data_IF_984355970317
#
_entry.id   IF_984355970317
#
_cell.length_a   1.000
_cell.length_b   1.000
_cell.length_c   1.000
_cell.angle_alpha   90.00
_cell.angle_beta   90.00
_cell.angle_gamma   90.00
#
_symmetry.space_group_name_H-M   'P 1'
#
loop_
_entity.id
_entity.type
_entity.pdbx_description
1 polymer ?
#
# COMPACT_ATOMS: atom_id res chain seq x y z
N UNK A 1 10.80 16.20 14.18
CA UNK A 1 10.59 16.90 12.91
C UNK A 1 10.42 18.06 13.13
N UNK A 2 10.34 19.00 14.63
CA UNK A 2 10.44 20.50 14.28
C UNK A 2 11.44 21.76 14.15
N UNK A 3 12.54 20.49 13.20
CA UNK A 3 13.85 21.38 12.96
C UNK A 3 13.30 22.02 11.59
N UNK A 4 13.58 23.40 11.79
CA UNK A 4 13.49 24.56 10.50
C UNK A 4 14.58 24.84 9.99
N UNK A 5 14.90 25.01 8.66
CA UNK A 5 16.19 25.14 7.76
C UNK A 5 16.11 27.13 8.21
N UNK A 6 16.86 27.04 9.33
CA UNK A 6 16.93 28.93 9.76
C UNK A 6 18.15 29.41 8.76
N UNK A 7 19.02 28.20 8.25
CA UNK A 7 20.35 28.65 7.92
C UNK A 7 20.45 28.58 6.45
N UNK A 8 19.34 28.09 5.12
CA UNK A 8 19.34 27.77 4.53
C UNK A 8 20.24 26.64 3.52
N UNK A 9 20.54 25.87 4.14
CA UNK A 9 21.65 24.62 4.33
C UNK A 9 21.00 23.61 2.83
N UNK A 10 22.14 23.61 2.11
CA UNK A 10 21.87 22.85 1.08
C UNK A 10 21.40 21.11 1.22
N UNK A 11 20.28 20.94 0.33
CA UNK A 11 20.10 19.25 1.16
C UNK A 11 19.53 19.05 2.03
N UNK A 12 18.96 20.47 2.80
CA UNK A 12 18.48 20.58 4.50
C UNK A 12 17.32 19.04 4.58
N UNK A 13 16.66 19.22 3.41
CA UNK A 13 15.44 18.60 3.60
C UNK A 13 15.29 16.75 3.52
N UNK A 14 16.45 16.88 2.51
CA UNK A 14 16.85 15.59 2.79
C UNK A 14 17.85 14.69 3.39
N UNK A 15 18.66 15.27 3.91
CA UNK A 15 19.51 15.33 5.27
C UNK A 15 18.81 15.07 6.71
N UNK A 16 17.60 15.59 6.66
CA UNK A 16 16.39 15.61 7.53
C UNK A 16 15.57 14.29 7.18
N UNK A 17 15.57 13.88 6.13
CA UNK A 17 14.29 12.78 5.65
C UNK A 17 15.28 11.78 6.43
N UNK A 18 16.66 11.95 5.51
CA UNK A 18 17.73 10.54 5.56
C UNK A 18 17.85 10.39 7.06
N UNK A 19 18.01 11.50 7.94
CA UNK A 19 18.02 10.92 9.69
C UNK A 19 17.40 10.44 10.10
N UNK A 20 15.66 11.33 9.89
CA UNK A 20 14.88 10.41 10.52
C UNK A 20 14.55 9.07 10.20
N UNK A 21 14.88 8.72 8.86
CA UNK A 21 14.75 7.48 8.12
C UNK A 21 15.75 6.56 9.30
N UNK A 22 17.27 6.72 9.68
CA UNK A 22 18.24 6.47 9.90
C UNK A 22 17.64 5.99 11.31
N UNK A 23 17.33 7.17 12.48
CA UNK A 23 16.45 6.85 12.99
C UNK A 23 15.33 5.78 13.58
N UNK A 24 14.31 5.98 12.81
CA UNK A 24 13.36 4.97 12.58
C UNK A 24 14.08 3.22 12.37
N UNK A 25 14.81 3.12 11.96
CA UNK A 25 16.02 1.69 11.30
C UNK A 25 16.41 1.62 12.74
N UNK A 26 17.42 2.43 13.38
CA UNK A 26 18.23 2.18 14.38
C UNK A 26 17.14 1.69 15.52
N UNK A 27 15.71 2.09 16.15
CA UNK A 27 15.00 1.85 16.79
C UNK A 27 13.14 2.27 16.65
N UNK A 28 13.22 0.83 16.25
CA UNK A 28 11.63 1.64 15.44
C UNK A 28 10.56 1.77 16.17
N UNK A 29 10.57 0.54 17.39
CA UNK A 29 9.35 0.84 18.30
C UNK A 29 8.85 1.99 19.09
N UNK A 30 10.53 3.06 19.98
CA UNK A 30 9.81 4.30 20.25
C UNK A 30 10.03 5.24 19.20
N UNK A 31 10.49 5.29 17.90
CA UNK A 31 10.55 6.21 17.09
C UNK A 31 9.58 6.02 16.16
N UNK A 32 8.50 4.74 16.10
CA UNK A 32 7.66 4.90 14.89
C UNK A 32 6.03 5.78 15.60
N UNK A 33 6.67 5.39 17.33
CA UNK A 33 5.40 6.05 18.32
C UNK A 33 5.44 7.34 18.56
N UNK A 34 6.76 7.96 18.70
CA UNK A 34 6.88 9.47 18.68
C UNK A 34 6.90 10.35 17.57
N UNK A 35 6.97 9.47 16.33
CA UNK A 35 6.56 10.01 15.10
C UNK A 35 5.43 10.33 14.59
N UNK A 36 4.47 9.08 14.69
CA UNK A 36 3.04 9.14 14.64
C UNK A 36 2.40 9.97 15.88
N UNK A 37 2.57 10.07 16.87
CA UNK A 37 2.16 11.10 18.26
C UNK A 37 2.30 12.74 17.34
N UNK A 38 3.94 13.16 17.06
CA UNK A 38 4.18 13.94 16.07
C UNK A 38 3.10 14.35 15.15
N UNK A 39 2.58 13.19 14.12
CA UNK A 39 1.78 13.47 13.05
C UNK A 39 0.01 14.27 13.36
N UNK A 40 0.18 13.09 14.68
CA UNK A 40 -1.38 13.86 14.72
C UNK A 40 -1.88 14.85 16.32
N UNK A 41 0.15 15.44 16.28
CA UNK A 41 -0.15 16.98 17.10
C UNK A 41 -0.74 17.99 16.31
N UNK A 42 -1.44 18.89 16.63
CA UNK A 42 -2.43 19.97 16.58
C UNK A 42 -1.32 21.45 15.67
N UNK A 43 0.44 21.22 16.32
CA UNK A 43 1.04 22.29 15.98
C UNK A 43 2.05 21.98 14.72
N UNK A 44 1.81 20.75 14.28
CA UNK A 44 2.91 20.26 13.01
C UNK A 44 1.98 20.70 11.67
N UNK A 45 2.93 21.11 10.88
CA UNK A 45 2.74 21.79 9.84
C UNK A 45 2.40 20.50 8.85
N UNK A 46 1.61 20.80 7.65
CA UNK A 46 1.34 19.57 6.63
C UNK A 46 2.07 19.43 5.71
N UNK A 47 3.50 20.31 5.74
CA UNK A 47 4.99 19.72 5.60
C UNK A 47 5.50 18.67 6.35
N UNK A 48 5.17 18.93 7.19
CA UNK A 48 6.18 18.10 8.66
C UNK A 48 4.98 16.32 8.52
N UNK A 49 3.83 16.90 8.38
CA UNK A 49 3.51 15.59 8.35
C UNK A 49 3.38 14.89 7.17
N UNK A 50 3.14 15.59 5.64
CA UNK A 50 3.81 14.51 4.85
C UNK A 50 5.25 14.24 5.06
N UNK A 51 6.13 14.49 5.58
CA UNK A 51 7.51 14.33 5.21
C UNK A 51 7.41 13.02 6.59
N UNK A 52 6.74 13.07 7.85
CA UNK A 52 6.38 11.88 8.87
C UNK A 52 5.93 10.78 7.56
N UNK A 53 4.59 10.94 7.06
CA UNK A 53 4.12 9.80 6.39
C UNK A 53 5.49 9.34 5.17
N UNK A 54 6.13 10.14 4.61
CA UNK A 54 7.40 9.53 3.48
C UNK A 54 8.46 8.75 4.28
N UNK A 55 8.47 9.80 5.41
CA UNK A 55 9.88 9.01 6.08
C UNK A 55 9.36 7.33 7.03
N UNK A 56 8.09 7.03 7.05
CA UNK A 56 7.33 6.17 7.88
C UNK A 56 7.26 4.95 6.62
N UNK A 57 6.59 5.53 4.94
CA UNK A 57 7.09 4.59 4.05
C UNK A 57 8.22 4.04 3.65
N UNK A 58 9.33 4.62 3.86
CA UNK A 58 10.81 4.39 3.77
C UNK A 58 11.47 3.96 4.41
N UNK A 59 10.97 4.07 5.68
CA UNK A 59 11.90 2.83 6.84
C UNK A 59 10.96 1.39 6.86
N UNK A 60 9.27 1.59 6.72
CA UNK A 60 9.09 0.55 6.41
C UNK A 60 9.26 -0.53 5.59
N UNK A 61 9.46 0.41 4.47
CA UNK A 61 10.16 -0.79 2.92
C UNK A 61 11.61 -1.29 3.50
N UNK A 62 12.90 -0.21 3.99
CA UNK A 62 13.87 -0.60 4.42
C UNK A 62 13.99 -1.84 5.57
N UNK A 63 13.14 -1.45 6.48
CA UNK A 63 13.26 -2.80 7.46
C UNK A 63 12.58 -3.94 6.74
N UNK A 64 11.66 -4.00 6.10
CA UNK A 64 11.28 -5.30 4.96
C UNK A 64 12.27 -6.01 4.07
N UNK A 65 13.37 -5.04 4.20
CA UNK A 65 14.41 -5.82 3.47
C UNK A 65 14.65 -5.01 1.90
N UNK A 66 13.43 -4.48 1.59
CA UNK A 66 13.38 -3.84 0.21
C UNK A 66 14.13 -2.96 0.06
N UNK A 67 15.63 -2.61 -0.01
CA UNK A 67 16.55 -1.71 -1.02
C UNK A 67 16.58 -1.35 -2.29
N UNK A 68 15.86 -0.30 -2.34
CA UNK A 68 16.19 0.39 -4.16
C UNK A 68 17.81 0.15 -4.54
N UNK A 69 17.94 -1.04 -5.27
CA UNK A 69 19.08 -1.08 -5.94
C UNK A 69 19.22 -0.01 -6.72
N UNK A 70 19.44 1.30 -6.47
CA UNK A 70 20.19 2.64 -7.18
C UNK A 70 19.30 3.54 -6.27
N UNK A 71 20.16 4.58 -6.11
CA UNK A 71 19.63 6.16 -5.46
C UNK A 71 19.23 6.51 -7.18
N UNK A 72 18.27 7.05 -7.63
CA UNK A 72 17.79 8.40 -8.52
C UNK A 72 18.16 9.29 -7.90
N UNK A 73 19.52 9.62 -7.82
CA UNK A 73 19.52 11.37 -7.96
C UNK A 73 18.67 12.23 -8.29
N UNK A 74 18.00 13.48 -7.33
CA UNK A 74 17.09 14.08 -7.39
C UNK A 74 15.96 13.61 -7.59
N UNK A 75 15.56 14.28 -6.48
CA UNK A 75 13.94 15.11 -6.69
C UNK A 75 12.86 14.04 -5.39
N UNK A 76 12.53 14.38 -4.30
CA UNK A 76 11.19 14.45 -3.17
C UNK A 76 10.28 14.29 -4.07
N UNK A 77 9.95 14.18 -5.30
CA UNK A 77 8.78 13.53 -6.18
C UNK A 77 8.97 11.78 -5.76
N UNK A 78 10.17 11.20 -6.53
CA UNK A 78 10.89 9.90 -6.37
C UNK A 78 9.90 8.97 -5.85
N UNK A 79 10.46 9.19 -4.58
CA UNK A 79 9.44 8.16 -3.20
C UNK A 79 7.87 7.42 -3.89
N UNK A 80 6.94 8.54 -4.10
CA UNK A 80 5.90 8.71 -4.76
C UNK A 80 5.64 7.87 -5.87
N UNK A 81 6.36 8.30 -6.56
CA UNK A 81 6.34 8.11 -8.61
C UNK A 81 7.21 6.26 -8.36
N UNK A 82 7.58 6.31 -7.31
CA UNK A 82 8.55 4.64 -6.99
C UNK A 82 7.33 3.82 -6.70
N UNK A 83 6.30 4.34 -6.03
CA UNK A 83 4.91 3.77 -5.66
C UNK A 83 4.19 3.45 -6.52
N UNK A 84 4.03 4.68 -7.60
CA UNK A 84 3.62 4.56 -8.46
C UNK A 84 3.91 3.40 -9.86
N UNK A 85 5.18 3.58 -9.57
CA UNK A 85 5.79 2.62 -10.52
C UNK A 85 5.84 1.02 -9.73
N UNK A 86 5.76 1.15 -8.89
CA UNK A 86 6.06 -0.42 -7.94
C UNK A 86 4.46 -0.94 -8.40
N UNK A 87 3.25 -0.02 -8.11
CA UNK A 87 1.91 -0.76 -8.78
C UNK A 87 1.49 -0.46 -9.74
N UNK A 88 2.68 0.09 -10.41
CA UNK A 88 2.49 0.20 -12.02
C UNK A 88 3.07 -1.15 -12.83
N UNK A 89 4.22 -0.96 -12.41
CA UNK A 89 4.99 -2.29 -12.44
C UNK A 89 4.34 -3.98 -11.90
N UNK A 90 3.45 -3.65 -11.35
CA UNK A 90 2.71 -5.00 -10.79
C UNK A 90 1.21 -4.74 -11.61
N UNK A 91 0.90 -4.00 -12.49
CA UNK A 91 -0.13 -4.23 -12.98
C UNK A 91 0.03 -3.48 -14.54
N UNK A 92 1.55 -3.86 -14.93
CA UNK A 92 1.45 -4.96 -16.84
C UNK A 92 1.08 -6.45 -16.30
N UNK A 93 0.65 -6.57 -17.17
CA UNK A 93 0.14 -8.16 -17.65
C UNK A 93 1.18 -8.41 -18.37
N UNK A 94 1.89 -9.79 -18.38
CA UNK A 94 3.14 -9.84 -19.24
C UNK A 94 2.59 -9.79 -20.29
N UNK A 95 3.10 -9.00 -21.51
CA UNK A 95 2.91 -8.90 -22.73
C UNK A 95 3.20 -10.64 -23.95
N UNK A 96 2.22 -10.49 -24.60
CA UNK A 96 1.84 -12.05 -25.28
C UNK A 96 3.03 -11.78 -26.50
N UNK A 97 3.61 -10.91 -26.76
CA UNK A 97 4.94 -11.07 -27.87
C UNK A 97 5.96 -11.48 -27.21
N UNK A 98 6.23 -11.65 -25.95
CA UNK A 98 7.64 -12.39 -25.66
C UNK A 98 7.78 -14.25 -25.64
N UNK A 99 5.90 -14.58 -25.84
CA UNK A 99 6.52 -15.93 -25.64
C UNK A 99 5.97 -16.40 -26.72
N UNK A 100 5.85 -16.18 -27.87
CA UNK A 100 5.88 -16.77 -29.32
C UNK A 100 6.74 -17.40 -30.04
N UNK A 101 8.03 -16.50 -29.69
CA UNK A 101 9.88 -16.63 -29.80
C UNK A 101 10.18 -18.09 -29.51
N UNK A 102 9.86 -17.68 -28.32
CA UNK A 102 10.21 -18.85 -27.02
C UNK A 102 9.81 -20.57 -27.33
N UNK A 103 8.89 -20.73 -27.81
CA UNK A 103 8.13 -21.77 -27.92
C UNK A 103 8.90 -22.64 -29.30
N UNK A 104 9.57 -22.23 -30.39
CA UNK A 104 9.90 -22.66 -31.09
C UNK A 104 11.46 -23.95 -30.73
N UNK A 105 12.21 -23.44 -29.67
CA UNK A 105 13.48 -24.14 -29.62
C UNK A 105 13.24 -25.14 -28.58
N UNK A 106 12.05 -25.45 -27.37
CA UNK A 106 11.57 -26.32 -26.53
C UNK A 106 11.41 -28.01 -27.41
N UNK A 107 12.46 -28.10 -28.31
CA UNK A 107 12.45 -30.27 -28.82
C UNK A 107 13.44 -30.43 -28.58
N UNK A 108 14.72 -29.83 -27.90
CA UNK A 108 16.11 -30.30 -27.96
C UNK A 108 17.22 -29.66 -26.77
N UNK A 109 16.53 -29.87 -25.27
CA UNK A 109 17.65 -29.59 -24.54
C UNK A 109 17.13 -30.74 -23.31
N UNK A 110 17.96 -31.42 -22.63
CA UNK A 110 17.98 -32.06 -21.80
C UNK A 110 18.32 -31.43 -20.26
N UNK A 111 16.92 -30.84 -20.07
CA UNK A 111 17.70 -29.64 -18.51
C UNK A 111 17.76 -31.04 -17.61
N UNK A 112 19.21 -30.86 -17.38
CA UNK A 112 19.19 -31.06 -15.79
C UNK A 112 19.11 -30.76 -14.76
N UNK A 113 18.42 -30.72 -13.93
CA UNK A 113 17.80 -29.91 -12.59
C UNK A 113 19.13 -29.80 -11.71
N UNK A 114 18.76 -27.98 -11.78
CA UNK A 114 19.61 -27.47 -11.10
C UNK A 114 18.96 -27.33 -9.47
N UNK A 115 18.09 -27.44 -9.45
CA UNK A 115 17.43 -27.33 -8.38
C UNK A 115 18.15 -27.27 -7.20
N UNK A 116 18.68 -27.79 -6.81
CA UNK A 116 19.50 -27.98 -5.23
C UNK A 116 20.66 -26.93 -5.20
N UNK A 117 21.33 -26.56 -6.74
CA UNK A 117 22.29 -25.35 -6.72
C UNK A 117 21.47 -23.79 -6.78
N UNK A 118 20.03 -23.65 -7.01
CA UNK A 118 19.58 -22.79 -6.78
C UNK A 118 19.18 -22.87 -5.74
N UNK A 119 18.45 -23.70 -4.91
CA UNK A 119 17.94 -24.00 -3.86
C UNK A 119 19.19 -23.21 -2.54
N UNK A 120 20.54 -23.70 -3.01
CA UNK A 120 21.79 -23.56 -1.87
C UNK A 120 22.21 -22.26 -2.32
N UNK A 121 21.58 -21.70 -3.40
CA UNK A 121 21.82 -19.50 -3.79
C UNK A 121 20.76 -19.32 -3.26
N UNK A 122 19.55 -20.11 -2.80
CA UNK A 122 18.34 -19.16 -2.27
C UNK A 122 18.57 -18.76 -1.45
N UNK A 123 19.21 -17.28 -0.55
CA UNK A 123 19.37 -16.38 0.58
C UNK A 123 18.18 -17.20 1.50
N UNK A 124 18.86 -17.28 2.60
CA UNK A 124 18.02 -17.83 3.55
C UNK A 124 16.98 -16.89 3.20
N UNK A 125 15.58 -17.24 4.06
CA UNK A 125 13.96 -15.71 3.89
C UNK A 125 15.13 -15.10 4.88
N UNK A 126 14.96 -13.45 4.63
CA UNK A 126 15.39 -12.44 5.72
C UNK A 126 14.07 -12.04 6.32
N UNK A 127 14.76 -12.73 7.83
CA UNK A 127 12.97 -12.61 8.69
C UNK A 127 13.35 -11.37 8.83
N UNK A 128 11.43 -10.96 7.53
CA UNK A 128 11.00 -9.47 8.14
C UNK A 128 11.35 -8.61 9.62
N UNK A 129 12.30 -8.32 9.67
CA UNK A 129 12.05 -7.06 11.00
C UNK A 129 11.28 -6.85 11.45
N UNK A 130 9.96 -5.87 10.40
CA UNK A 130 8.98 -5.51 11.06
C UNK A 130 8.19 -6.53 11.72
N UNK A 131 7.84 -7.83 11.35
CA UNK A 131 7.14 -8.74 11.93
C UNK A 131 6.12 -8.79 13.24
N UNK A 132 7.15 -7.95 13.84
CA UNK A 132 6.86 -8.36 15.36
C UNK A 132 6.38 -7.15 15.74
N UNK A 133 5.84 -5.76 15.62
CA UNK A 133 5.96 -4.32 15.85
C UNK A 133 4.66 -3.84 14.51
N UNK A 134 4.87 -4.28 13.15
CA UNK A 134 4.30 -3.51 12.24
C UNK A 134 2.33 -3.33 12.16
N UNK A 135 2.19 -4.16 13.04
CA UNK A 135 0.76 -4.11 13.29
C UNK A 135 0.43 -3.29 14.50
N UNK A 136 1.21 -3.61 15.70
CA UNK A 136 0.99 -2.96 16.99
C UNK A 136 1.65 -1.26 17.02
N UNK A 137 2.82 -1.10 16.55
CA UNK A 137 3.15 -0.24 16.71
C UNK A 137 3.28 1.17 15.49
N UNK A 138 2.55 0.85 14.58
CA UNK A 138 2.61 1.19 13.42
C UNK A 138 1.31 1.77 12.73
N UNK A 139 0.77 -0.13 12.19
CA UNK A 139 -0.31 0.52 11.19
C UNK A 139 -1.65 0.98 12.18
N UNK A 140 -1.79 -0.13 13.66
CA UNK A 140 -3.25 0.41 14.34
C UNK A 140 -3.14 1.72 15.35
N UNK A 141 -2.17 1.89 15.60
CA UNK A 141 -1.82 3.35 16.12
C UNK A 141 -2.16 4.89 14.98
N UNK A 142 -1.32 4.37 13.66
CA UNK A 142 -2.03 5.24 12.45
C UNK A 142 -3.55 5.38 12.48
N UNK A 143 -4.57 4.44 12.36
CA UNK A 143 -5.48 3.99 11.70
C UNK A 143 -6.44 4.05 12.96
N UNK A 144 -6.18 4.44 13.95
CA UNK A 144 -6.80 4.25 15.53
C UNK A 144 -7.23 6.09 15.52
N UNK A 145 -6.04 6.57 15.13
CA UNK A 145 -5.81 8.24 14.80
C UNK A 145 -6.82 9.18 13.79
N UNK A 146 -6.96 8.33 13.02
CA UNK A 146 -7.98 8.38 12.15
C UNK A 146 -9.20 8.59 12.85
N UNK A 147 -10.04 6.77 13.05
CA UNK A 147 -11.17 6.56 13.83
C UNK A 147 -11.59 7.56 15.08
N UNK A 148 -10.79 7.79 15.95
CA UNK A 148 -10.89 8.89 16.83
C UNK A 148 -11.15 9.99 16.70
N UNK A 149 -10.61 10.43 15.59
CA UNK A 149 -10.93 12.08 15.00
C UNK A 149 -12.65 12.17 14.33
N UNK A 150 -12.74 10.90 13.48
CA UNK A 150 -14.19 10.82 12.86
C UNK A 150 -14.98 10.62 13.89
N UNK A 151 -14.92 9.98 14.71
CA UNK A 151 -15.86 9.20 15.70
C UNK A 151 -16.74 10.11 16.59
N UNK A 152 -15.25 11.17 17.10
CA UNK A 152 -15.59 12.72 17.91
C UNK A 152 -15.85 13.53 17.13
N UNK A 153 -16.45 13.51 16.02
CA UNK A 153 -17.05 14.35 15.32
C UNK A 153 -16.11 15.63 14.87
N UNK A 154 -15.26 15.29 14.59
CA UNK A 154 -13.62 16.24 13.83
C UNK A 154 -13.31 16.90 15.02
N UNK A 155 -13.30 16.56 16.34
CA UNK A 155 -12.38 17.10 17.20
C UNK A 155 -10.98 16.95 17.16
N UNK A 156 -10.56 16.28 16.80
CA UNK A 156 -9.06 15.91 16.39
C UNK A 156 -8.73 16.87 15.23
N UNK A 157 -8.05 17.94 15.65
CA UNK A 157 -7.75 19.67 14.32
C UNK A 157 -7.14 18.82 12.98
N UNK A 158 -5.97 17.43 13.09
CA UNK A 158 -5.09 16.87 12.70
C UNK A 158 -6.31 16.34 11.38
N UNK A 159 -7.29 15.41 11.61
CA UNK A 159 -7.98 14.36 11.18
C UNK A 159 -8.96 15.61 10.17
N UNK A 160 -9.35 16.76 11.08
CA UNK A 160 -10.32 17.70 10.53
C UNK A 160 -9.56 18.26 9.01
N UNK A 161 -8.21 18.86 9.28
CA UNK A 161 -7.09 19.56 8.53
C UNK A 161 -7.42 18.16 7.21
N UNK A 162 -6.79 17.18 7.18
CA UNK A 162 -6.59 16.18 6.37
C UNK A 162 -7.85 16.05 5.76
N UNK A 163 -9.09 15.81 6.60
CA UNK A 163 -9.92 15.33 5.68
C UNK A 163 -10.70 16.76 5.00
N UNK A 164 -10.67 17.61 5.61
CA UNK A 164 -11.42 18.55 4.53
C UNK A 164 -10.69 20.03 4.32
N UNK A 165 -9.82 19.71 4.40
CA UNK A 165 -8.81 21.25 3.33
C UNK A 165 -7.64 20.63 2.91
N UNK A 166 -7.07 19.46 2.93
CA UNK A 166 -5.64 19.12 2.67
C UNK A 166 -6.50 17.15 1.92
N UNK A 167 -6.67 17.32 0.91
CA UNK A 167 -7.25 15.91 0.47
C UNK A 167 -5.39 15.22 -0.44
N UNK A 168 -5.02 16.18 -0.53
CA UNK A 168 -3.17 15.45 -1.21
C UNK A 168 -2.76 14.84 0.43
N UNK A 169 -2.59 15.36 1.55
CA UNK A 169 -2.18 14.78 2.71
C UNK A 169 -2.84 13.43 2.88
N UNK A 170 -4.75 13.45 2.80
CA UNK A 170 -5.06 12.39 2.54
C UNK A 170 -4.65 11.15 1.80
N UNK A 171 -5.04 11.61 0.57
CA UNK A 171 -4.24 10.47 -0.73
C UNK A 171 -2.55 9.96 0.04
N UNK A 172 -1.78 10.37 0.37
CA UNK A 172 -0.51 10.29 1.31
C UNK A 172 -0.81 9.42 1.89
N UNK A 173 -1.78 9.63 3.07
CA UNK A 173 -1.63 8.59 4.16
C UNK A 173 -2.06 7.23 3.41
N UNK A 174 -3.40 7.23 2.72
CA UNK A 174 -3.46 6.46 2.32
C UNK A 174 -2.90 4.84 1.46
N UNK A 175 -2.12 6.02 1.14
CA UNK A 175 -0.96 5.28 0.12
C UNK A 175 0.20 4.53 0.96
N UNK A 176 0.46 5.25 2.44
CA UNK A 176 1.58 4.85 3.01
C UNK A 176 0.92 3.77 4.52
N UNK A 177 -0.17 3.63 4.08
CA UNK A 177 -1.25 2.34 4.91
C UNK A 177 -1.12 1.52 3.93
N UNK A 178 -1.41 1.76 2.39
CA UNK A 178 -1.20 0.50 1.18
C UNK A 178 0.18 -0.26 1.20
N UNK A 179 1.46 0.70 1.79
CA UNK A 179 2.70 0.00 1.50
C UNK A 179 3.12 -0.77 2.78
N UNK A 180 2.42 0.30 4.24
CA UNK A 180 2.73 -0.94 5.05
C UNK A 180 1.44 -2.11 5.20
N UNK A 181 0.58 -2.04 4.46
CA UNK A 181 0.14 -3.37 4.20
C UNK A 181 1.07 -4.20 3.29
N UNK A 182 1.48 -3.93 2.00
CA UNK A 182 1.93 -4.70 1.14
C UNK A 182 3.39 -5.55 1.82
N UNK A 183 4.25 -4.61 3.11
CA UNK A 183 5.37 -5.10 3.62
C UNK A 183 5.09 -6.03 4.67
N UNK A 184 3.75 -5.96 4.66
CA UNK A 184 3.15 -6.55 6.16
C UNK A 184 2.68 -8.43 5.83
N UNK A 185 2.59 -8.82 4.74
CA UNK A 185 1.95 -9.81 4.04
C UNK A 185 2.56 -11.27 4.87
N UNK A 186 3.71 -10.95 5.50
CA UNK A 186 4.35 -11.92 6.37
C UNK A 186 4.20 -12.05 7.55
N UNK A 187 3.41 -11.33 8.03
CA UNK A 187 2.97 -11.13 9.44
C UNK A 187 1.69 -11.96 9.83
N UNK A 188 1.71 -12.20 11.25
CA UNK A 188 0.87 -12.68 12.31
C UNK A 188 -0.72 -12.41 12.05
N UNK A 189 -0.68 -10.86 11.95
CA UNK A 189 -1.88 -9.97 12.12
C UNK A 189 -1.94 -9.64 11.18
N UNK A 190 -1.47 -9.98 9.83
CA UNK A 190 -1.74 -9.53 8.31
C UNK A 190 -3.40 -9.14 7.41
N UNK A 191 -4.35 -10.45 8.59
CA UNK A 191 -5.42 -10.84 8.39
C UNK A 191 -7.03 -9.21 8.78
N UNK A 192 -6.00 -8.92 10.22
CA UNK A 192 -6.66 -7.97 10.73
C UNK A 192 -6.22 -6.49 10.19
N UNK A 193 -5.06 -6.38 9.45
CA UNK A 193 -4.62 -5.54 8.88
C UNK A 193 -4.97 -5.06 7.38
N UNK A 194 -5.25 -6.19 6.81
CA UNK A 194 -6.16 -5.89 5.38
C UNK A 194 -7.58 -5.44 6.07
N UNK A 195 -8.12 -6.29 6.63
CA UNK A 195 -9.66 -5.71 7.40
C UNK A 195 -9.90 -4.71 7.52
N UNK A 196 -8.88 -4.04 8.16
CA UNK A 196 -9.03 -2.72 8.90
C UNK A 196 -8.86 -1.86 7.51
N UNK A 197 -8.34 -2.33 7.04
CA UNK A 197 -7.30 -1.37 6.10
C UNK A 197 -8.56 -1.07 4.27
N UNK A 198 -9.09 -2.33 4.38
CA UNK A 198 -10.56 -2.30 3.26
C UNK A 198 -11.94 -1.63 3.86
N UNK A 199 -11.94 -1.91 5.06
CA UNK A 199 -12.88 -0.80 5.68
C UNK A 199 -12.59 0.38 5.86
N UNK A 200 -11.48 0.80 6.09
CA UNK A 200 -11.09 2.16 5.79
C UNK A 200 -11.05 2.80 4.41
N UNK A 201 -10.87 2.22 3.19
CA UNK A 201 -10.53 2.47 1.80
C UNK A 201 -11.80 2.69 1.46
N UNK A 202 -13.21 1.59 1.79
CA UNK A 202 -14.24 1.95 1.20
C UNK A 202 -14.83 3.13 1.97
N UNK A 203 -14.69 3.23 3.57
CA UNK A 203 -15.30 4.61 3.94
C UNK A 203 -14.88 5.78 3.16
N UNK A 204 -13.69 5.81 2.39
CA UNK A 204 -13.49 6.43 1.82
C UNK A 204 -13.88 7.17 0.33
N UNK A 205 -14.93 6.16 -0.13
CA UNK A 205 -16.17 6.55 -1.24
C UNK A 205 -17.00 7.47 -0.72
N UNK A 206 -17.54 7.64 0.53
CA UNK A 206 -18.31 8.52 1.32
C UNK A 206 -17.21 9.97 1.12
N UNK A 207 -15.97 10.00 1.46
CA UNK A 207 -15.47 11.25 1.50
C UNK A 207 -15.52 12.37 0.37
N UNK A 208 -16.03 13.62 0.54
CA UNK A 208 -15.79 14.46 -0.46
C UNK A 208 -15.39 15.68 -0.42
N UNK A 209 -14.46 16.62 -1.26
CA UNK A 209 -13.87 17.67 -1.02
C UNK A 209 -14.69 18.44 -1.81
N UNK A 210 -14.68 19.76 -1.21
CA UNK A 210 -15.86 21.11 -2.13
C UNK A 210 -17.04 19.93 -2.79
N UNK A 211 -17.79 19.23 -2.40
CA UNK A 211 -18.89 18.48 -2.87
C UNK A 211 -18.35 17.42 -3.79
N UNK A 212 -16.93 17.87 -4.14
CA UNK A 212 -17.39 16.27 -4.88
C UNK A 212 -16.20 15.66 -4.72
N UNK A 213 -16.13 14.16 -5.41
CA UNK A 213 -15.00 13.04 -4.68
C UNK A 213 -13.83 13.74 -5.68
N UNK A 214 -12.96 13.75 -4.72
CA UNK A 214 -11.23 14.00 -5.14
C UNK A 214 -10.76 12.53 -5.95
N UNK A 215 -10.24 12.89 -7.00
CA UNK A 215 -10.02 11.70 -8.10
C UNK A 215 -8.31 11.23 -7.23
N UNK A 216 -7.80 11.83 -6.71
CA UNK A 216 -6.23 11.79 -6.26
C UNK A 216 -6.37 11.00 -4.93
N UNK A 217 -7.66 10.89 -3.72
CA UNK A 217 -8.10 10.07 -2.90
C UNK A 217 -8.64 8.52 -3.55
N UNK A 218 -9.46 8.55 -4.25
CA UNK A 218 -9.88 7.63 -5.11
C UNK A 218 -9.36 7.08 -5.99
N UNK A 219 -7.85 6.94 -6.31
CA UNK A 219 -7.18 6.83 -6.97
C UNK A 219 -6.00 5.93 -5.94
N UNK A 220 -6.19 7.09 -4.72
CA UNK A 220 -5.14 6.07 -3.53
C UNK A 220 -5.59 4.93 -3.28
N UNK A 221 -7.33 5.35 -2.98
CA UNK A 221 -7.82 4.08 -1.84
C UNK A 221 -7.77 2.67 -3.32
N UNK A 222 -8.15 3.03 -4.54
CA UNK A 222 -8.30 1.69 -5.47
C UNK A 222 -7.01 1.16 -5.33
N UNK A 223 -5.55 1.97 -5.66
CA UNK A 223 -4.56 1.33 -5.85
C UNK A 223 -4.38 0.11 -4.29
N UNK A 224 -4.86 0.80 -2.66
CA UNK A 224 -4.59 -0.23 -1.56
C UNK A 224 -5.90 -1.20 -1.71
N UNK A 225 -6.83 -1.20 -2.57
CA UNK A 225 -7.66 -2.25 -2.91
C UNK A 225 -7.25 -3.60 -3.81
N UNK A 226 -6.97 -2.96 -4.77
CA UNK A 226 -5.90 -3.57 -5.70
C UNK A 226 -4.75 -4.31 -5.21
N UNK A 227 -3.86 -3.58 -4.14
CA UNK A 227 -2.98 -4.44 -3.42
C UNK A 227 -3.02 -5.33 -2.48
N UNK A 228 -4.46 -5.52 -2.13
CA UNK A 228 -5.38 -6.47 -1.02
C UNK A 228 -5.55 -7.24 -1.86
N UNK A 229 -6.43 -7.73 -3.68
CA UNK A 229 -6.67 -8.56 -3.77
C UNK A 229 -5.76 -9.49 -4.59
N UNK A 230 -5.05 -8.69 -5.05
CA UNK A 230 -3.81 -8.84 -6.53
C UNK A 230 -2.53 -9.63 -5.68
N UNK A 231 -2.46 -8.95 -4.24
CA UNK A 231 -0.74 -9.20 -3.91
C UNK A 231 -1.13 -9.61 -2.75
N UNK A 232 -2.04 -9.70 -1.70
CA UNK A 232 -2.21 -9.60 -0.30
C UNK A 232 -2.64 -11.27 -0.54
N UNK A 233 -3.45 -11.15 -1.26
CA UNK A 233 -4.68 -12.05 -0.56
C UNK A 233 -4.54 -13.35 -1.79
N UNK A 234 -3.81 -13.25 -2.96
CA UNK A 234 -3.46 -13.98 -3.96
C UNK A 234 -3.01 -15.70 -3.78
N UNK A 235 -2.98 -16.60 -2.67
CA UNK A 235 -3.00 -17.55 -2.58
C UNK A 235 -4.36 -18.03 -1.82
N UNK A 236 -4.79 -17.32 -1.41
CA UNK A 236 -6.16 -16.94 -0.49
C UNK A 236 -7.48 -17.03 -0.65
N UNK A 237 -7.85 -17.06 -1.74
CA UNK A 237 -8.76 -16.79 -2.59
C UNK A 237 -10.20 -17.67 -1.77
N UNK A 238 -10.02 -18.37 -1.01
CA UNK A 238 -11.09 -19.00 -0.90
C UNK A 238 -11.50 -18.48 0.71
N UNK A 239 -9.97 -18.44 1.37
CA UNK A 239 -10.75 -17.22 2.67
C UNK A 239 -11.11 -15.65 2.31
N UNK A 240 -11.21 -15.04 1.33
CA UNK A 240 -11.59 -13.63 0.52
C UNK A 240 -12.88 -14.23 0.49
N UNK A 241 -13.48 -14.99 0.06
CA UNK A 241 -14.93 -15.35 -0.23
C UNK A 241 -15.29 -15.51 0.76
N UNK A 242 -15.20 -16.71 2.16
CA UNK A 242 -15.68 -16.63 3.09
C UNK A 242 -15.80 -15.25 4.08
N UNK A 243 -14.71 -14.97 4.47
CA UNK A 243 -14.38 -13.60 5.09
C UNK A 243 -14.64 -12.01 4.59
N UNK A 244 -14.99 -12.34 3.39
CA UNK A 244 -14.79 -10.76 3.07
C UNK A 244 -15.52 -10.93 1.74
N UNK A 245 -16.75 -11.14 1.94
CA UNK A 245 -17.66 -11.45 0.76
C UNK A 245 -18.41 -10.14 0.90
N UNK A 246 -19.27 -9.52 1.99
CA UNK A 246 -19.30 -8.33 1.98
C UNK A 246 -18.84 -7.09 1.09
N UNK A 247 -17.38 -7.20 1.65
CA UNK A 247 -16.32 -5.81 1.12
C UNK A 247 -16.30 -6.17 -0.74
N UNK A 248 -16.01 -7.47 -0.73
CA UNK A 248 -15.66 -7.78 -2.47
C UNK A 248 -17.17 -7.30 -2.98
N UNK A 249 -18.40 -7.11 -2.67
CA UNK A 249 -19.96 -7.04 -3.08
C UNK A 249 -19.90 -5.35 -3.13
N UNK A 250 -18.93 -4.69 -2.05
CA UNK A 250 -18.98 -3.73 -2.19
C UNK A 250 -18.10 -2.29 -2.97
N UNK A 251 -16.98 -3.39 -2.90
CA UNK A 251 -15.68 -2.63 -3.99
C UNK A 251 -16.21 -3.10 -5.51
N UNK A 252 -16.79 -4.16 -5.66
CA UNK A 252 -17.61 -4.19 -7.35
C UNK A 252 -18.52 -3.24 -7.18
N UNK A 253 -19.62 -2.94 -6.63
CA UNK A 253 -20.60 -2.17 -6.87
C UNK A 253 -20.13 -0.51 -7.11
N UNK A 254 -19.11 0.01 -5.85
CA UNK A 254 -17.95 1.43 -6.11
C UNK A 254 -17.42 1.24 -7.43
N UNK A 255 -16.74 0.11 -7.66
CA UNK A 255 -15.98 0.51 -9.29
C UNK A 255 -16.56 0.23 -9.96
N UNK A 256 -17.81 -0.43 -10.68
CA UNK A 256 -18.57 -0.18 -11.48
C UNK A 256 -19.09 0.88 -11.27
N UNK A 257 -19.89 1.91 -9.88
CA UNK A 257 -20.46 3.26 -10.47
C UNK A 257 -19.39 4.11 -10.72
N UNK A 258 -18.12 3.79 -11.09
CA UNK A 258 -16.71 4.69 -11.05
C UNK A 258 -16.54 4.87 -12.46
N UNK A 259 -16.59 4.01 -13.36
CA UNK A 259 -16.18 4.01 -14.66
C UNK A 259 -17.09 4.65 -15.61
N UNK A 260 -18.36 5.10 -15.24
CA UNK A 260 -18.43 6.03 -16.34
C UNK A 260 -18.54 7.46 -16.24
N UNK A 261 -17.68 7.82 -14.82
CA UNK A 261 -17.37 9.38 -14.88
C UNK A 261 -15.92 9.96 -14.57
N UNK A 262 -14.73 8.70 -14.50
CA UNK A 262 -13.10 9.16 -13.85
C UNK A 262 -12.19 9.04 -14.87
N UNK A 263 -11.05 9.25 -14.52
CA UNK A 263 -10.46 9.62 -15.42
C UNK A 263 -9.89 8.31 -16.05
N UNK A 264 -8.98 8.44 -17.01
CA UNK A 264 -8.54 6.93 -17.85
C UNK A 264 -7.75 6.12 -16.79
N UNK A 265 -6.76 6.62 -16.43
CA UNK A 265 -5.87 6.18 -14.90
C UNK A 265 -6.73 5.08 -14.02
N UNK A 266 -7.78 5.57 -13.26
CA UNK A 266 -8.83 5.12 -12.73
C UNK A 266 -9.95 4.09 -13.05
N UNK A 267 -10.25 4.00 -14.64
CA UNK A 267 -10.73 3.34 -15.38
C UNK A 267 -9.66 2.23 -15.52
N UNK A 268 -9.14 2.20 -16.18
CA UNK A 268 -7.73 1.46 -15.93
C UNK A 268 -7.53 0.42 -14.77
N UNK A 269 -7.54 1.05 -13.61
CA UNK A 269 -7.34 0.16 -12.31
C UNK A 269 -8.41 -0.46 -11.87
N UNK A 270 -9.95 0.16 -12.04
CA UNK A 270 -11.22 0.03 -11.91
C UNK A 270 -11.38 -1.51 -12.57
N UNK A 271 -10.85 -1.95 -14.19
CA UNK A 271 -11.03 -2.48 -14.79
C UNK A 271 -9.91 -3.87 -14.23
N UNK A 272 -9.07 -3.51 -13.96
CA UNK A 272 -7.88 -4.30 -13.33
C UNK A 272 -8.46 -5.89 -11.71
N UNK A 273 -9.70 -4.54 -11.12
CA UNK A 273 -9.96 -4.89 -9.50
C UNK A 273 -11.02 -5.70 -10.15
N UNK A 274 -11.93 -5.17 -11.33
CA UNK A 274 -13.02 -6.15 -11.54
C UNK A 274 -12.66 -7.53 -12.61
N UNK A 275 -11.48 -7.52 -13.04
CA UNK A 275 -11.03 -8.97 -13.64
C UNK A 275 -10.30 -9.73 -12.47
N UNK A 276 -10.15 -8.96 -11.23
CA UNK A 276 -9.30 -9.99 -10.32
C UNK A 276 -10.49 -10.11 -9.43
N UNK A 277 -12.13 -9.93 -9.57
CA UNK A 277 -12.99 -10.03 -8.84
C UNK A 277 -13.49 -11.43 -9.85
N UNK A 278 -13.68 -10.98 -10.80
CA UNK A 278 -13.78 -12.01 -12.04
C UNK A 278 -13.77 -13.51 -11.69
N UNK A 279 -12.19 -13.48 -11.49
CA UNK A 279 -11.24 -14.61 -11.24
C UNK A 279 -11.49 -15.36 -9.66
N UNK A 280 -11.97 -14.38 -8.96
CA UNK A 280 -12.30 -14.56 -7.77
C UNK A 280 -13.62 -15.59 -7.67
N UNK A 281 -14.43 -15.46 -8.42
CA UNK A 281 -15.80 -15.55 -8.17
C UNK A 281 -15.75 -17.06 -9.68
N UNK A 282 -15.22 -17.20 -10.79
CA UNK A 282 -15.02 -18.02 -10.91
C UNK A 282 -14.23 -19.35 -10.63
N UNK A 283 -12.89 -18.79 -9.70
CA UNK A 283 -12.78 -20.29 -9.15
C UNK A 283 -13.35 -20.85 -7.49
N UNK A 284 -14.44 -19.75 -7.15
CA UNK A 284 -15.64 -20.44 -6.44
C UNK A 284 -16.37 -21.29 -6.85
N UNK A 285 -17.12 -20.75 -8.09
CA UNK A 285 -18.15 -21.72 -8.66
C UNK A 285 -17.20 -23.00 -9.27
N UNK A 286 -16.45 -22.69 -9.88
CA UNK A 286 -15.57 -23.88 -9.81
C UNK A 286 -15.46 -24.95 -8.72
N UNK A 287 -15.00 -24.47 -7.44
CA UNK A 287 -15.19 -25.11 -6.13
C UNK A 287 -16.05 -25.76 -5.48
N UNK A 288 -17.73 -24.83 -5.75
CA UNK A 288 -18.50 -25.24 -5.73
C UNK A 288 -18.95 -26.50 -6.57
N UNK A 289 -18.69 -26.03 -7.73
CA UNK A 289 -19.31 -27.36 -8.67
C UNK A 289 -18.69 -28.49 -8.56
N UNK A 290 -17.06 -28.30 -8.45
CA UNK A 290 -16.10 -29.28 -8.78
C UNK A 290 -16.67 -30.19 -7.06
N UNK A 291 -17.01 -29.47 -5.96
CA UNK A 291 -17.71 -30.80 -5.46
C UNK A 291 -18.82 -31.50 -5.11
N UNK A 292 -19.51 -31.29 -6.45
CA UNK A 292 -20.82 -32.07 -6.58
C UNK A 292 -20.88 -33.49 -7.74
N UNK A 293 -19.51 -33.91 -8.36
CA UNK A 293 -19.08 -34.94 -8.42
C UNK A 293 -18.48 -35.23 -7.75
#
# INVERSE_FOLDING_TARGET
MSLQDTFHLENFDESQQGTLVALLIASPKPSFRVVIDEFYDRNSSDSQRSLALRCISIAVKELAGWRDTKPKEGSAAGAIESLDQMFSNSLTLPDESTSKTALETRGKTRVFSRKSEVDRKRAKPTQNKLSGFVSTDIFFPLMQGWWEGTRTGWSNQTVRIMATQSPRLLSRFVLTLGVILHFSINTPQHQHIVKEFWDFALSLRYHTFQGQPDPSVVHAALIGINTIVNISMKDQKSRLINEYAQQLVETKDWVVALIDGSTEEVKQLCGHILLALKDIMTTYNDILLGGVL
#
